data_IF_772916602620
#
_entry.id   IF_772916602620
#
_cell.length_a   1.000
_cell.length_b   1.000
_cell.length_c   1.000
_cell.angle_alpha   90.00
_cell.angle_beta   90.00
_cell.angle_gamma   90.00
#
_symmetry.space_group_name_H-M   'P 1'
#
loop_
_entity.id
_entity.type
_entity.pdbx_description
1 polymer ?
#
# COMPACT_ATOMS: atom_id res chain seq x y z
N UNK A 1 -2.34 6.09 14.38
CA UNK A 1 -3.19 5.32 13.98
C UNK A 1 -3.00 5.96 12.35
N UNK A 2 -2.39 5.23 11.36
CA UNK A 2 -2.26 5.95 9.91
C UNK A 2 -3.69 6.15 8.91
N UNK A 3 -3.99 6.84 8.66
CA UNK A 3 -5.00 6.89 7.64
C UNK A 3 -5.15 6.41 6.32
N UNK A 4 -5.55 5.81 5.33
CA UNK A 4 -5.08 5.43 4.28
C UNK A 4 -6.61 5.96 3.27
N UNK A 5 -6.52 6.75 2.38
CA UNK A 5 -7.26 6.85 0.98
C UNK A 5 -6.81 6.27 0.37
N UNK A 6 -7.60 5.10 -0.16
CA UNK A 6 -7.52 3.85 -1.06
C UNK A 6 -8.42 4.74 -2.60
N UNK A 7 -7.59 4.97 -3.51
CA UNK A 7 -8.15 5.09 -4.89
C UNK A 7 -8.52 3.65 -5.86
N UNK A 8 -9.70 3.31 -5.95
CA UNK A 8 -10.05 2.02 -6.88
C UNK A 8 -11.11 2.36 -7.60
N UNK A 9 -11.33 1.77 -8.75
CA UNK A 9 -12.16 1.42 -9.90
C UNK A 9 -14.13 1.61 -9.16
N UNK A 10 -14.84 1.79 -9.79
CA UNK A 10 -16.05 1.91 -9.45
C UNK A 10 -17.01 0.53 -9.26
N UNK A 11 -16.18 -0.72 -10.16
CA UNK A 11 -16.74 -2.14 -10.03
C UNK A 11 -16.16 -2.21 -8.84
N UNK A 12 -15.02 -2.32 -8.77
CA UNK A 12 -13.92 -2.63 -7.11
C UNK A 12 -15.15 -2.21 -6.44
N UNK A 13 -15.17 -0.74 -5.96
CA UNK A 13 -15.69 -0.28 -4.96
C UNK A 13 -17.24 -0.79 -4.87
N UNK A 14 -17.97 -0.83 -5.81
CA UNK A 14 -19.25 -1.24 -5.60
C UNK A 14 -19.39 -3.14 -5.50
N UNK A 15 -18.48 -4.33 -5.76
CA UNK A 15 -18.16 -5.34 -4.91
C UNK A 15 -18.01 -5.04 -3.39
N UNK A 16 -16.55 -4.24 -3.15
CA UNK A 16 -16.70 -4.27 -1.66
C UNK A 16 -17.89 -3.62 -0.53
N UNK A 17 -18.76 -2.60 -1.50
CA UNK A 17 -19.72 -2.35 -0.42
C UNK A 17 -20.85 -3.71 -0.01
N UNK A 18 -20.71 -4.32 -1.29
CA UNK A 18 -22.16 -5.22 -1.42
C UNK A 18 -21.41 -6.70 -0.16
N UNK A 19 -20.34 -6.53 -0.44
CA UNK A 19 -19.57 -7.40 0.73
C UNK A 19 -19.62 -7.57 1.90
N UNK A 20 -19.41 -6.12 2.12
CA UNK A 20 -19.45 -5.13 3.77
C UNK A 20 -20.86 -5.19 4.28
N UNK A 21 -22.13 -5.15 3.07
CA UNK A 21 -23.55 -4.63 3.63
C UNK A 21 -23.93 -6.22 3.50
N UNK A 22 -23.36 -7.49 3.07
CA UNK A 22 -23.90 -9.05 3.13
C UNK A 22 -23.34 -9.40 4.76
N UNK A 23 -21.97 -8.75 5.19
CA UNK A 23 -22.10 -8.90 6.29
C UNK A 23 -22.33 -8.45 7.53
N UNK A 24 -22.95 -7.14 7.53
CA UNK A 24 -23.69 -6.08 8.32
C UNK A 24 -22.48 -5.42 8.92
N UNK A 25 -21.22 -5.00 8.20
CA UNK A 25 -20.51 -4.44 8.95
C UNK A 25 -19.88 -3.23 7.89
N UNK A 26 -19.11 -2.05 8.48
CA UNK A 26 -18.78 -0.94 7.85
C UNK A 26 -17.67 -1.50 6.16
N UNK A 27 -17.64 -0.91 5.10
CA UNK A 27 -16.69 -0.89 3.60
C UNK A 27 -15.05 -0.93 4.50
N UNK A 28 -14.86 0.34 5.77
CA UNK A 28 -13.85 0.21 6.37
C UNK A 28 -13.30 -0.71 6.84
N UNK A 29 -14.18 -1.66 7.71
CA UNK A 29 -13.83 -2.60 8.49
C UNK A 29 -13.81 -3.80 7.42
N UNK A 30 -14.13 -3.94 6.37
CA UNK A 30 -14.61 -5.03 5.64
C UNK A 30 -13.00 -4.88 5.11
N UNK A 31 -12.43 -3.65 4.54
CA UNK A 31 -11.73 -3.48 3.67
C UNK A 31 -10.23 -3.95 4.23
N UNK A 32 -10.57 -3.45 5.54
CA UNK A 32 -9.23 -3.24 6.91
C UNK A 32 -8.92 -5.10 7.14
N UNK A 33 -10.02 -6.31 7.32
CA UNK A 33 -10.51 -7.23 7.22
C UNK A 33 -9.46 -8.03 5.52
N UNK A 34 -10.15 -7.24 4.62
CA UNK A 34 -9.23 -7.95 3.48
C UNK A 34 -8.00 -7.95 2.89
N UNK A 35 -7.38 -6.29 3.65
CA UNK A 35 -6.10 -6.41 3.70
C UNK A 35 -5.46 -7.27 4.43
N UNK A 36 -5.53 -7.44 5.78
CA UNK A 36 -5.33 -8.18 6.84
C UNK A 36 -4.84 -9.39 6.48
N UNK A 37 -5.95 -10.42 6.06
CA UNK A 37 -6.18 -11.04 5.13
C UNK A 37 -5.21 -11.86 3.90
N UNK A 38 -4.82 -10.57 3.16
CA UNK A 38 -3.97 -10.64 2.03
C UNK A 38 -2.39 -10.88 2.59
N UNK A 39 -1.87 -9.68 3.80
CA UNK A 39 -1.20 -9.57 4.08
C UNK A 39 -0.36 -11.34 5.12
N UNK A 40 -2.09 -11.63 5.60
CA UNK A 40 -1.33 -12.59 6.34
C UNK A 40 -1.02 -14.72 5.25
N UNK A 41 -1.64 -14.08 4.19
CA UNK A 41 -1.33 -15.46 3.16
C UNK A 41 0.19 -15.64 2.77
N UNK A 42 0.55 -16.94 3.18
CA UNK A 42 1.07 -17.95 3.33
C UNK A 42 1.74 -18.35 1.23
N UNK A 43 2.22 -16.99 0.86
CA UNK A 43 2.75 -16.70 -0.22
C UNK A 43 3.91 -17.51 -0.13
N UNK A 44 4.48 -18.33 -0.08
CA UNK A 44 5.76 -18.61 -0.08
C UNK A 44 7.31 -18.21 1.03
N UNK A 45 6.55 -18.07 2.18
CA UNK A 45 7.41 -17.62 3.17
C UNK A 45 7.73 -16.20 3.38
N UNK A 46 6.44 -15.40 2.75
CA UNK A 46 6.58 -14.14 2.90
C UNK A 46 6.04 -13.64 4.21
N UNK A 47 6.70 -12.92 5.10
CA UNK A 47 6.24 -12.39 6.62
C UNK A 47 5.79 -10.87 6.37
N UNK A 48 4.43 -10.82 7.00
CA UNK A 48 3.50 -9.91 6.77
C UNK A 48 3.32 -9.44 5.43
N UNK A 49 3.33 -9.93 4.29
CA UNK A 49 3.55 -9.24 2.94
C UNK A 49 4.59 -8.87 2.09
N UNK A 50 6.10 -8.81 2.74
CA UNK A 50 7.28 -8.89 2.40
C UNK A 50 7.62 -9.85 1.95
N UNK A 51 8.78 -10.24 1.49
CA UNK A 51 9.42 -11.04 0.64
C UNK A 51 10.53 -11.48 1.59
N UNK A 52 10.98 -13.42 1.96
CA UNK A 52 12.02 -13.82 2.78
C UNK A 52 13.38 -12.44 2.57
N UNK A 53 13.51 -12.04 4.03
CA UNK A 53 14.74 -11.56 3.45
C UNK A 53 14.88 -9.89 3.75
N UNK A 54 13.72 -9.37 3.24
CA UNK A 54 13.71 -7.99 3.09
C UNK A 54 13.61 -7.23 4.11
N UNK A 55 13.50 -8.26 5.51
CA UNK A 55 13.77 -7.16 7.01
C UNK A 55 15.06 -6.75 7.02
N UNK A 56 16.07 -8.35 6.69
CA UNK A 56 17.50 -8.22 6.86
C UNK A 56 17.91 -7.08 6.06
N UNK A 57 17.22 -6.72 5.08
CA UNK A 57 17.85 -5.58 4.33
C UNK A 57 17.68 -4.02 4.49
N UNK A 58 17.13 -4.39 5.96
CA UNK A 58 16.16 -2.66 6.83
C UNK A 58 17.66 -2.69 7.41
N UNK A 59 18.14 -1.11 6.83
CA UNK A 59 19.40 -0.36 6.72
C UNK A 59 20.45 -0.41 6.31
N UNK A 60 20.40 -1.67 5.20
CA UNK A 60 21.57 -1.72 4.41
C UNK A 60 21.51 -0.70 2.71
N UNK A 61 20.71 0.20 2.59
CA UNK A 61 20.52 0.97 2.16
C UNK A 61 21.38 2.69 2.92
N UNK A 62 22.61 2.36 2.18
CA UNK A 62 23.13 3.62 3.01
C UNK A 62 22.36 5.12 2.65
N UNK A 63 22.42 5.86 3.71
CA UNK A 63 21.83 7.51 4.49
C UNK A 63 21.70 7.87 2.54
N UNK A 64 20.49 8.40 2.18
CA UNK A 64 20.39 8.94 1.08
C UNK A 64 21.67 10.04 1.18
N UNK A 65 21.85 10.87 -0.07
CA UNK A 65 22.95 12.18 0.24
C UNK A 65 21.96 12.69 0.69
N UNK A 66 22.68 13.96 2.01
CA UNK A 66 22.10 15.12 1.79
C UNK A 66 21.84 15.92 1.03
N UNK A 67 20.83 16.03 0.82
CA UNK A 67 20.19 16.67 -0.93
C UNK A 67 20.60 18.35 -0.26
N UNK A 68 21.78 18.65 -0.86
CA UNK A 68 22.51 19.83 -1.00
C UNK A 68 21.21 20.96 -1.89
N UNK A 69 20.17 21.82 -1.29
CA UNK A 69 19.39 22.61 -2.19
C UNK A 69 19.20 22.54 -3.46
N UNK A 70 18.70 21.28 -4.00
CA UNK A 70 18.84 21.05 -5.12
C UNK A 70 17.52 22.42 -5.23
N UNK A 71 17.38 23.53 -5.88
CA UNK A 71 16.21 24.52 -6.37
C UNK A 71 15.67 23.51 -7.23
N UNK A 72 14.25 23.59 -6.76
CA UNK A 72 12.96 23.19 -7.36
C UNK A 72 12.70 23.45 -8.60
N UNK A 73 13.74 23.00 -9.80
CA UNK A 73 13.89 23.35 -11.33
C UNK A 73 12.36 22.40 -11.50
N UNK A 74 11.77 23.21 -12.52
CA UNK A 74 10.67 22.20 -13.21
C UNK A 74 11.22 21.05 -14.01
N UNK A 75 10.68 19.94 -13.57
CA UNK A 75 10.28 19.07 -14.65
C UNK A 75 10.15 18.92 -16.18
N UNK A 76 11.30 19.59 -16.70
CA UNK A 76 10.83 19.23 -18.17
C UNK A 76 9.95 18.18 -18.95
N UNK A 77 8.25 18.84 -19.73
CA UNK A 77 7.77 18.04 -20.12
C UNK A 77 8.03 16.66 -20.73
N UNK A 78 7.91 15.89 -20.29
CA UNK A 78 8.09 14.18 -21.34
C UNK A 78 7.87 14.33 -22.73
N UNK A 79 7.29 15.24 -23.31
CA UNK A 79 6.51 15.28 -24.30
C UNK A 79 6.56 16.15 -25.13
N UNK A 80 6.79 16.24 -26.14
CA UNK A 80 6.33 17.61 -27.26
C UNK A 80 5.80 16.78 -28.55
#
# INVERSE_FOLDING_TARGET
MAQLSLYMDEVTMAGLREDATKRGISISAYAREVLETRNARDAAGWENGWPPGFFDLYGSCPDFPEIEDLESTPVEPLFV
#
